data_IF_960643687992
#
_entry.id   IF_960643687992
#
_cell.length_a   1.000
_cell.length_b   1.000
_cell.length_c   1.000
_cell.angle_alpha   90.00
_cell.angle_beta   90.00
_cell.angle_gamma   90.00
#
_symmetry.space_group_name_H-M   'P 1'
#
loop_
_entity.id
_entity.type
_entity.pdbx_description
1 polymer ?
#
# COMPACT_ATOMS: atom_id res chain seq x y z
N UNK A 1 56.10 39.99 -41.72
CA UNK A 1 55.77 39.34 -40.58
C UNK A 1 53.93 39.11 -40.53
N UNK A 2 54.22 37.63 -40.88
CA UNK A 2 53.00 36.76 -40.57
C UNK A 2 52.02 35.84 -39.86
N UNK A 3 50.99 36.78 -39.12
CA UNK A 3 50.52 36.10 -37.91
C UNK A 3 49.74 35.07 -38.20
N UNK A 4 50.12 33.96 -37.93
CA UNK A 4 48.62 32.68 -38.17
C UNK A 4 48.75 32.55 -36.87
N UNK A 5 46.76 32.83 -36.61
CA UNK A 5 46.27 32.72 -35.29
C UNK A 5 45.78 30.98 -35.20
N UNK A 6 45.76 30.27 -34.60
CA UNK A 6 45.62 29.09 -34.47
C UNK A 6 43.92 29.58 -33.82
N UNK A 7 43.20 29.09 -33.99
CA UNK A 7 41.47 28.12 -33.24
C UNK A 7 41.44 27.24 -32.84
N UNK A 8 41.88 27.37 -31.43
CA UNK A 8 41.76 26.06 -30.67
C UNK A 8 40.51 25.91 -30.45
N UNK A 9 39.42 24.59 -30.64
CA UNK A 9 38.60 24.32 -30.41
C UNK A 9 38.50 23.51 -29.47
N UNK A 10 38.21 24.59 -28.42
CA UNK A 10 37.57 23.38 -26.80
C UNK A 10 36.16 22.78 -27.05
N UNK A 11 36.42 21.15 -26.97
CA UNK A 11 35.31 20.52 -27.45
C UNK A 11 34.56 20.31 -25.85
N UNK A 12 33.45 21.05 -25.57
CA UNK A 12 32.90 21.24 -24.25
C UNK A 12 32.16 19.60 -24.13
N UNK A 13 32.82 18.72 -23.68
CA UNK A 13 32.07 17.53 -23.59
C UNK A 13 30.85 17.81 -21.87
N UNK A 14 29.79 18.01 -22.44
CA UNK A 14 28.71 18.34 -21.27
C UNK A 14 28.52 16.53 -20.92
N UNK A 15 28.69 16.44 -19.88
CA UNK A 15 28.16 15.19 -19.01
C UNK A 15 26.74 15.57 -18.42
N UNK A 16 25.98 15.22 -19.29
CA UNK A 16 24.58 14.68 -18.70
C UNK A 16 24.81 14.11 -17.40
N UNK A 17 24.66 14.62 -16.44
CA UNK A 17 23.96 13.62 -15.51
C UNK A 17 22.79 12.95 -15.52
N UNK A 18 23.08 11.69 -15.18
CA UNK A 18 22.61 10.70 -15.60
C UNK A 18 21.54 10.75 -14.26
N UNK A 19 20.01 11.14 -14.02
CA UNK A 19 18.93 11.53 -13.40
C UNK A 19 18.91 10.09 -12.91
N UNK A 20 19.24 9.43 -11.59
CA UNK A 20 18.82 8.17 -11.33
C UNK A 20 17.46 8.06 -11.43
N UNK A 21 16.87 7.13 -12.18
CA UNK A 21 15.40 6.67 -11.75
C UNK A 21 14.55 6.72 -10.41
N UNK A 22 13.96 7.44 -10.64
CA UNK A 22 13.24 7.60 -9.17
C UNK A 22 11.93 7.26 -9.13
N UNK A 23 11.74 5.99 -10.24
CA UNK A 23 10.52 4.70 -9.33
C UNK A 23 11.34 3.18 -10.74
N UNK A 24 11.21 2.76 -10.16
CA UNK A 24 11.66 1.43 -10.50
C UNK A 24 10.56 -0.08 -11.22
N UNK A 25 10.98 -0.20 -12.52
CA UNK A 25 10.09 -1.25 -12.93
C UNK A 25 10.67 -2.72 -13.53
N UNK A 26 10.61 -3.31 -12.71
CA UNK A 26 10.71 -5.00 -13.06
C UNK A 26 9.99 -5.55 -13.60
N UNK A 27 10.15 -6.15 -15.03
CA UNK A 27 9.95 -7.00 -16.05
C UNK A 27 9.42 -8.38 -14.95
N UNK A 28 8.40 -8.79 -15.80
CA UNK A 28 7.40 -9.83 -15.34
C UNK A 28 8.50 -11.41 -16.02
N UNK A 29 9.07 -12.52 -14.81
CA UNK A 29 8.87 -13.30 -15.68
C UNK A 29 7.80 -13.95 -16.21
N UNK A 30 8.21 -15.50 -16.68
CA UNK A 30 6.76 -16.27 -17.08
C UNK A 30 5.95 -16.52 -16.24
N UNK A 31 5.10 -16.60 -16.70
CA UNK A 31 3.62 -16.98 -15.56
C UNK A 31 2.28 -16.59 -15.83
N UNK A 32 1.24 -16.59 -14.99
CA UNK A 32 0.04 -16.40 -15.20
C UNK A 32 -0.49 -14.58 -15.40
N UNK A 33 0.44 -14.06 -14.76
CA UNK A 33 0.22 -12.70 -14.47
C UNK A 33 1.25 -11.61 -16.05
N UNK A 34 1.71 -12.62 -17.27
CA UNK A 34 2.55 -11.71 -18.24
C UNK A 34 1.66 -11.56 -18.86
N UNK A 35 1.90 -9.89 -19.13
CA UNK A 35 1.03 -8.80 -19.96
C UNK A 35 0.07 -8.09 -18.97
N UNK A 36 0.01 -8.43 -17.83
CA UNK A 36 -0.34 -7.54 -17.02
C UNK A 36 0.59 -6.53 -16.05
N UNK A 37 -0.07 -5.46 -15.73
CA UNK A 37 1.14 -4.50 -14.89
C UNK A 37 0.20 -4.16 -13.71
N UNK A 38 0.97 -4.15 -13.09
CA UNK A 38 0.33 -3.73 -11.80
C UNK A 38 1.62 -2.15 -11.00
N UNK A 39 0.82 -1.03 -10.21
CA UNK A 39 1.79 -0.40 -9.95
C UNK A 39 1.42 -0.69 -8.35
N UNK A 40 2.62 -0.13 -7.64
CA UNK A 40 2.93 -0.37 -5.91
C UNK A 40 3.25 0.95 -6.01
N UNK A 41 2.60 1.76 -5.02
CA UNK A 41 2.77 2.84 -4.40
C UNK A 41 3.05 2.78 -3.09
N UNK A 42 3.98 3.26 -2.63
CA UNK A 42 4.70 3.69 -1.35
C UNK A 42 5.05 5.30 -0.87
N UNK A 43 4.67 5.71 0.71
CA UNK A 43 4.60 6.53 0.47
C UNK A 43 4.00 6.72 2.14
N UNK A 44 4.69 5.97 3.02
CA UNK A 44 3.81 5.61 4.65
C UNK A 44 5.48 5.88 5.38
N UNK A 45 5.15 6.71 6.46
CA UNK A 45 6.11 7.27 7.07
C UNK A 45 6.57 6.73 8.83
N UNK A 46 5.95 5.43 8.91
CA UNK A 46 5.37 4.65 9.83
C UNK A 46 5.44 3.20 10.00
N UNK A 47 4.80 2.86 9.09
CA UNK A 47 4.78 1.02 8.85
C UNK A 47 5.76 0.51 7.83
N UNK A 48 6.61 1.26 6.71
CA UNK A 48 7.96 1.35 5.77
C UNK A 48 7.39 0.46 4.72
N UNK A 49 6.36 1.02 3.76
CA UNK A 49 5.51 1.20 2.86
C UNK A 49 6.91 1.11 1.45
N UNK A 50 8.58 2.07 1.98
CA UNK A 50 9.56 1.49 0.67
C UNK A 50 9.98 0.36 0.98
N UNK A 51 9.71 -1.04 2.08
CA UNK A 51 10.20 -2.18 2.33
C UNK A 51 9.59 -3.13 1.26
N UNK A 52 8.22 -3.11 2.14
CA UNK A 52 6.96 -3.52 1.53
C UNK A 52 6.78 -3.72 -0.08
N UNK A 53 6.71 -2.47 -0.63
CA UNK A 53 6.33 -2.64 -2.38
C UNK A 53 7.37 -3.06 -2.86
N UNK A 54 8.86 -2.81 -3.05
CA UNK A 54 9.95 -3.66 -3.96
C UNK A 54 9.61 -5.28 -3.53
N UNK A 55 9.24 -5.47 -2.24
CA UNK A 55 9.58 -6.92 -1.82
C UNK A 55 8.28 -7.61 -2.54
N UNK A 56 6.80 -6.87 -2.79
CA UNK A 56 5.31 -7.90 -3.43
C UNK A 56 6.34 -7.83 -4.66
N UNK A 57 6.96 -6.14 -5.52
CA UNK A 57 6.88 -6.14 -6.71
C UNK A 57 7.82 -7.30 -7.38
N UNK A 58 8.81 -8.44 -6.47
CA UNK A 58 9.87 -8.86 -7.10
C UNK A 58 9.04 -10.18 -6.72
N UNK A 59 8.10 -10.55 -5.95
CA UNK A 59 7.18 -12.08 -5.83
C UNK A 59 6.40 -11.65 -6.99
N UNK A 60 5.90 -10.70 -7.10
CA UNK A 60 4.42 -10.96 -8.08
C UNK A 60 5.60 -10.67 -9.60
N UNK A 61 6.47 -10.11 -10.04
CA UNK A 61 7.29 -10.03 -10.92
C UNK A 61 8.02 -11.20 -11.11
N UNK A 62 9.02 -11.96 -10.59
CA UNK A 62 9.77 -12.76 -10.55
C UNK A 62 8.70 -14.55 -10.77
N UNK A 63 7.88 -14.52 -9.90
CA UNK A 63 7.11 -15.58 -9.67
C UNK A 63 5.69 -16.08 -10.00
N UNK A 64 5.12 -14.90 -10.29
CA UNK A 64 4.03 -14.64 -11.47
C UNK A 64 4.11 -13.91 -12.09
N UNK A 65 4.82 -13.45 -12.80
CA UNK A 65 5.08 -12.55 -14.59
C UNK A 65 4.61 -11.57 -14.73
N UNK A 66 4.11 -11.09 -13.36
CA UNK A 66 3.40 -9.01 -13.63
C UNK A 66 4.76 -8.43 -13.93
N UNK A 67 4.28 -7.19 -15.07
CA UNK A 67 5.20 -6.15 -14.93
C UNK A 67 5.01 -5.51 -13.79
N UNK A 68 5.68 -4.83 -12.85
CA UNK A 68 5.72 -4.15 -11.63
C UNK A 68 6.46 -3.07 -11.47
N UNK A 69 5.78 -2.05 -11.48
CA UNK A 69 6.81 -0.48 -11.13
C UNK A 69 6.02 -0.21 -9.87
N UNK A 70 6.91 0.38 -9.29
CA UNK A 70 7.22 0.46 -8.17
C UNK A 70 7.83 2.42 -7.83
N UNK A 71 6.71 3.16 -7.51
CA UNK A 71 6.80 4.36 -7.47
C UNK A 71 7.17 4.86 -5.57
N UNK A 72 7.63 5.87 -5.29
CA UNK A 72 8.17 5.79 -3.54
C UNK A 72 7.82 7.80 -3.46
N UNK A 73 8.07 8.07 -2.16
CA UNK A 73 7.85 9.55 -1.92
C UNK A 73 9.31 9.42 -1.73
N UNK A 74 9.50 10.76 -2.95
CA UNK A 74 11.15 10.91 -3.23
C UNK A 74 11.49 12.82 -2.30
N UNK A 75 12.94 12.33 -2.24
CA UNK A 75 13.21 14.13 -1.79
C UNK A 75 13.41 14.27 -3.40
N UNK A 76 13.25 15.38 -3.51
CA UNK A 76 13.75 15.72 -5.34
C UNK A 76 15.23 16.52 -5.12
N UNK A 77 16.00 16.48 -4.39
CA UNK A 77 17.58 17.30 -4.24
C UNK A 77 18.25 16.05 -3.97
N UNK A 78 18.17 15.16 -3.50
CA UNK A 78 19.16 13.83 -3.07
C UNK A 78 18.86 12.62 -4.21
N UNK A 79 17.47 12.72 -4.43
CA UNK A 79 16.79 11.28 -5.13
C UNK A 79 16.50 10.33 -3.79
N UNK A 80 16.88 10.72 -2.63
CA UNK A 80 16.53 9.61 -2.09
C UNK A 80 14.91 9.30 -1.67
N UNK A 81 14.70 8.18 -0.83
CA UNK A 81 13.26 7.82 -0.64
C UNK A 81 13.07 8.68 0.47
N UNK A 82 12.14 9.36 0.56
CA UNK A 82 11.29 10.51 1.68
C UNK A 82 10.22 9.53 2.10
N UNK A 83 10.11 9.29 2.89
CA UNK A 83 8.38 8.83 3.16
C UNK A 83 7.99 9.85 4.17
N UNK A 84 8.35 11.10 4.49
CA UNK A 84 7.62 12.00 4.85
C UNK A 84 7.34 12.85 3.72
N UNK A 85 7.69 12.74 2.38
CA UNK A 85 7.45 13.71 1.91
C UNK A 85 6.30 13.47 0.88
N UNK A 86 5.07 14.18 1.29
CA UNK A 86 3.89 13.64 0.98
C UNK A 86 3.53 14.16 -0.45
N UNK A 87 4.14 14.97 -0.91
CA UNK A 87 3.48 15.97 -2.36
C UNK A 87 4.11 15.13 -3.57
N UNK A 88 5.44 14.80 -3.61
CA UNK A 88 6.51 14.59 -4.86
C UNK A 88 6.59 12.88 -4.65
N UNK A 89 5.89 12.16 -5.31
CA UNK A 89 6.21 10.99 -6.08
C UNK A 89 5.83 10.57 -7.40
N UNK A 90 6.94 11.15 -8.05
CA UNK A 90 7.41 10.93 -9.60
C UNK A 90 7.54 9.48 -9.94
N UNK A 91 6.51 8.78 -11.01
CA UNK A 91 6.46 7.88 -11.66
C UNK A 91 4.66 7.38 -11.21
N UNK A 92 4.21 8.46 -11.34
CA UNK A 92 2.39 8.05 -11.24
C UNK A 92 2.12 8.24 -12.08
N UNK A 93 2.83 8.10 -13.42
CA UNK A 93 2.27 8.26 -15.10
C UNK A 93 2.07 6.56 -15.37
N UNK A 94 2.78 5.96 -14.66
CA UNK A 94 2.55 4.49 -14.89
C UNK A 94 0.97 3.87 -14.70
N UNK A 95 0.59 4.51 -13.45
CA UNK A 95 -0.72 4.16 -13.29
C UNK A 95 -1.69 4.14 -14.36
N UNK A 96 -1.65 5.47 -15.70
CA UNK A 96 -2.38 4.92 -17.03
C UNK A 96 -2.43 3.88 -17.39
N UNK A 97 -1.40 3.10 -17.46
CA UNK A 97 -1.49 1.52 -18.21
C UNK A 97 -1.19 0.41 -17.41
N UNK A 98 -1.35 1.06 -15.97
CA UNK A 98 -1.52 -0.41 -15.19
C UNK A 98 -3.40 -1.13 -15.33
N UNK A 99 -2.88 -2.50 -15.13
CA UNK A 99 -4.36 -3.30 -14.44
C UNK A 99 -4.55 -3.04 -12.90
N UNK A 100 -3.64 -3.04 -11.98
CA UNK A 100 -4.07 -3.05 -10.65
C UNK A 100 -2.82 -1.97 -9.89
N UNK A 101 -3.65 -1.63 -8.94
CA UNK A 101 -2.81 -0.73 -7.66
C UNK A 101 -2.19 -1.14 -6.33
N UNK A 102 -1.44 -1.11 -5.80
CA UNK A 102 -1.11 -2.00 -4.58
C UNK A 102 -0.66 -0.92 -4.19
N UNK A 103 -1.33 0.03 -2.85
CA UNK A 103 -1.18 0.90 -2.46
C UNK A 103 -0.56 0.65 -0.45
N UNK A 104 -0.05 1.45 -0.14
CA UNK A 104 0.38 1.88 1.05
C UNK A 104 0.90 3.31 1.31
N UNK A 105 0.07 3.95 1.74
CA UNK A 105 -0.17 5.70 1.61
C UNK A 105 -0.30 5.90 3.15
N UNK A 106 0.16 7.47 3.29
CA UNK A 106 -0.52 7.76 4.27
C UNK A 106 -0.24 9.30 4.46
N UNK A 107 -1.06 9.92 4.23
CA UNK A 107 -1.30 11.39 4.38
C UNK A 107 -0.55 12.27 3.37
N UNK A 108 -0.86 11.28 1.99
CA UNK A 108 -0.61 12.10 0.77
C UNK A 108 -1.11 13.20 0.49
N UNK A 109 -0.19 14.21 -0.45
CA UNK A 109 -1.22 15.51 -1.08
C UNK A 109 -0.48 15.30 -2.20
N UNK A 110 -0.26 14.35 -3.15
CA UNK A 110 0.65 14.57 -4.57
C UNK A 110 0.05 16.11 -5.08
N UNK A 111 1.40 16.41 -5.81
CA UNK A 111 1.10 17.77 -6.65
C UNK A 111 -0.50 17.59 -7.65
N UNK A 112 -0.98 18.40 -7.99
CA UNK A 112 -2.14 18.12 -9.00
C UNK A 112 -2.06 17.27 -10.14
N UNK A 113 -0.96 17.44 -10.77
CA UNK A 113 -0.87 16.95 -12.31
C UNK A 113 -0.12 15.85 -11.83
N UNK A 114 0.32 14.79 -10.68
CA UNK A 114 0.80 13.86 -10.48
C UNK A 114 -0.81 13.06 -9.83
N UNK A 115 -1.64 13.69 -8.89
CA UNK A 115 -2.81 13.30 -8.39
C UNK A 115 -3.60 12.80 -9.73
N UNK A 116 -3.60 13.89 -10.67
CA UNK A 116 -4.47 13.42 -12.33
C UNK A 116 -4.47 11.93 -12.84
N UNK A 117 -2.73 11.10 -12.47
CA UNK A 117 -2.83 9.91 -12.76
C UNK A 117 -3.59 9.11 -12.09
N UNK A 118 -3.83 8.86 -10.62
CA UNK A 118 -4.24 8.30 -9.57
C UNK A 118 -5.42 8.44 -9.96
N UNK A 119 -6.38 9.70 -9.74
CA UNK A 119 -7.86 9.96 -10.10
C UNK A 119 -8.18 9.19 -11.56
N UNK A 120 -7.80 9.51 -12.35
CA UNK A 120 -8.11 8.95 -13.99
C UNK A 120 -8.18 7.06 -13.81
N UNK A 121 -6.97 6.67 -12.91
CA UNK A 121 -7.06 5.08 -12.72
C UNK A 121 -8.31 5.04 -11.76
N UNK A 122 -8.48 5.41 -11.01
CA UNK A 122 -9.44 5.50 -10.10
C UNK A 122 -10.62 5.15 -10.81
N UNK A 123 -10.95 6.48 -11.48
CA UNK A 123 -12.06 6.86 -12.15
C UNK A 123 -12.60 6.09 -12.85
N UNK A 124 -11.74 5.34 -13.89
CA UNK A 124 -11.27 4.06 -14.85
C UNK A 124 -12.17 3.10 -14.42
N UNK A 125 -12.43 2.88 -12.82
CA UNK A 125 -12.78 1.32 -12.77
C UNK A 125 -11.79 0.23 -11.96
N UNK A 126 -10.82 1.12 -12.08
CA UNK A 126 -9.71 -0.05 -12.34
C UNK A 126 -9.50 -0.82 -10.34
N UNK A 127 -8.98 -2.11 -10.37
CA UNK A 127 -8.92 -2.73 -8.99
C UNK A 127 -7.92 -1.76 -8.02
N UNK A 128 -8.14 -1.75 -6.92
CA UNK A 128 -7.30 -1.10 -5.98
C UNK A 128 -6.84 -2.23 -4.62
N UNK A 129 -5.80 -2.77 -4.01
CA UNK A 129 -5.02 -3.26 -2.92
C UNK A 129 -4.27 -2.40 -1.87
N UNK A 130 -5.63 -1.77 -1.23
CA UNK A 130 -4.98 -0.82 -0.02
C UNK A 130 -4.80 -1.19 1.09
N UNK A 131 -3.67 -1.05 1.62
CA UNK A 131 -2.96 -1.71 2.80
C UNK A 131 -2.65 -0.96 3.62
N UNK A 132 -2.42 -1.14 5.14
CA UNK A 132 -2.26 -0.02 6.13
C UNK A 132 -1.42 0.86 5.63
N UNK A 133 -1.26 2.29 5.34
CA UNK A 133 -2.15 3.07 6.25
C UNK A 133 -3.01 3.48 5.41
N UNK A 134 -3.40 3.12 4.19
CA UNK A 134 -4.09 3.36 3.08
C UNK A 134 -5.64 4.11 3.49
N UNK A 135 -5.85 3.44 4.43
CA UNK A 135 -7.45 4.27 5.32
C UNK A 135 -7.55 5.32 5.14
N UNK A 136 -6.38 6.11 5.54
CA UNK A 136 -5.79 7.63 5.47
C UNK A 136 -4.96 8.06 4.64
N UNK A 137 -4.40 7.25 3.01
CA UNK A 137 -4.15 7.99 2.26
C UNK A 137 -3.89 8.98 1.54
N UNK A 138 -4.78 10.06 2.14
CA UNK A 138 -4.78 11.77 1.33
C UNK A 138 -4.92 12.76 3.10
N UNK A 139 -4.02 13.43 3.14
CA UNK A 139 -4.15 14.93 3.67
C UNK A 139 -3.74 15.73 3.06
N UNK A 140 -5.12 16.52 2.34
CA UNK A 140 -4.74 17.93 1.74
C UNK A 140 -4.86 19.02 3.39
N UNK A 141 -3.92 20.35 3.02
CA UNK A 141 -4.59 21.02 3.65
C UNK A 141 -5.95 21.96 3.53
N UNK A 142 -6.17 22.15 4.63
CA UNK A 142 -7.49 22.80 4.63
C UNK A 142 -8.38 24.10 4.11
N UNK A 143 -7.39 24.42 3.55
CA UNK A 143 -7.45 25.52 2.35
C UNK A 143 -6.54 25.19 1.27
N UNK A 144 -6.72 24.32 0.82
CA UNK A 144 -6.41 23.89 -0.41
C UNK A 144 -7.23 24.03 -1.74
N UNK A 145 -6.59 24.53 -2.93
CA UNK A 145 -7.35 24.63 -4.24
C UNK A 145 -7.49 23.89 -5.32
N UNK A 146 -6.63 22.55 -4.26
CA UNK A 146 -6.55 21.25 -5.57
C UNK A 146 -7.97 20.37 -5.49
N UNK A 147 -8.23 20.00 -7.22
CA UNK A 147 -9.55 19.67 -7.55
C UNK A 147 -9.86 18.44 -6.47
N UNK A 148 -8.57 17.66 -6.13
CA UNK A 148 -8.81 16.47 -5.19
C UNK A 148 -8.82 16.03 -3.86
N UNK A 149 -8.86 17.39 -3.37
CA UNK A 149 -8.85 18.17 -2.08
C UNK A 149 -9.90 17.28 -0.96
N UNK A 150 -10.82 17.00 -1.97
CA UNK A 150 -12.39 16.09 -1.29
C UNK A 150 -11.68 14.76 -0.86
N UNK A 151 -10.57 13.93 -1.63
CA UNK A 151 -10.06 12.92 -1.07
C UNK A 151 -9.10 13.01 0.10
N UNK A 152 -9.03 13.77 0.96
CA UNK A 152 -8.86 13.78 2.18
C UNK A 152 -9.32 13.34 3.03
N UNK A 153 -8.62 12.71 4.34
CA UNK A 153 -9.57 11.90 5.42
C UNK A 153 -10.15 13.25 6.25
N UNK A 154 -9.65 14.63 6.00
CA UNK A 154 -10.43 14.97 7.34
C UNK A 154 -11.60 16.72 5.70
N UNK A 155 -11.44 15.59 4.90
CA UNK A 155 -12.56 16.37 3.66
C UNK A 155 -14.04 16.53 4.10
N UNK A 156 -14.23 17.89 4.79
CA UNK A 156 -15.45 18.31 4.36
C UNK A 156 -16.78 17.64 3.51
N UNK A 157 -16.29 17.59 2.56
CA UNK A 157 -16.92 17.20 1.19
C UNK A 157 -17.48 15.62 1.32
N UNK A 158 -16.18 14.57 1.74
CA UNK A 158 -16.36 13.46 1.36
C UNK A 158 -16.07 13.27 2.90
N UNK A 159 -16.90 12.83 3.76
CA UNK A 159 -16.61 12.70 5.10
C UNK A 159 -15.75 11.69 5.62
N UNK A 160 -14.38 11.77 6.10
CA UNK A 160 -13.87 10.73 5.85
C UNK A 160 -12.88 10.20 4.86
N UNK A 161 -12.52 11.16 4.02
CA UNK A 161 -12.25 10.60 2.76
C UNK A 161 -12.29 9.57 1.68
N UNK A 162 -11.44 9.45 1.09
CA UNK A 162 -11.29 8.50 0.03
C UNK A 162 -11.64 7.27 0.68
N UNK A 163 -10.51 6.91 2.17
CA UNK A 163 -10.38 5.72 3.33
C UNK A 163 -11.97 5.45 3.22
N UNK A 164 -13.18 6.42 3.72
CA UNK A 164 -14.33 6.43 4.17
C UNK A 164 -15.08 5.53 3.31
N UNK A 165 -15.22 6.86 1.96
CA UNK A 165 -16.10 6.03 0.72
C UNK A 165 -15.82 5.12 -0.12
N UNK A 166 -14.22 4.84 -0.39
CA UNK A 166 -13.87 4.14 -1.52
C UNK A 166 -13.07 2.64 -0.59
N UNK A 167 -12.39 3.15 0.72
CA UNK A 167 -11.74 1.45 0.87
C UNK A 167 -12.94 1.21 1.48
N UNK A 168 -14.26 2.06 2.73
CA UNK A 168 -14.90 1.51 3.44
C UNK A 168 -14.35 1.87 4.86
N UNK A 169 -13.32 1.98 5.48
CA UNK A 169 -13.15 2.96 6.48
C UNK A 169 -11.81 3.81 6.56
N UNK A 170 -11.93 4.96 7.55
CA UNK A 170 -11.09 5.92 7.63
C UNK A 170 -10.22 5.61 8.53
N UNK A 171 -8.93 6.41 8.95
CA UNK A 171 -8.39 6.46 10.16
C UNK A 171 -9.82 6.74 11.31
N UNK A 172 -10.01 5.45 12.45
CA UNK A 172 -10.41 5.74 13.57
C UNK A 172 -10.02 5.79 14.62
N UNK A 173 -9.36 4.64 15.28
CA UNK A 173 -8.10 4.60 16.65
C UNK A 173 -7.86 3.53 16.22
N UNK A 174 -6.74 3.37 16.92
CA UNK A 174 -6.00 1.93 17.53
C UNK A 174 -6.78 0.95 18.28
N UNK A 175 -8.04 -0.07 17.99
CA UNK A 175 -8.20 -1.07 18.79
C UNK A 175 -7.43 -1.79 19.71
N UNK A 176 -6.38 -2.78 19.36
CA UNK A 176 -5.40 -3.03 20.13
C UNK A 176 -4.56 -2.14 20.39
N UNK A 177 -3.70 -1.71 21.76
CA UNK A 177 -2.46 -1.29 22.15
C UNK A 177 -1.75 -1.17 21.09
N UNK A 178 -1.12 0.06 20.59
CA UNK A 178 0.01 0.53 19.32
C UNK A 178 1.32 -0.01 19.71
N UNK A 179 1.69 -0.82 19.73
CA UNK A 179 3.52 -0.96 19.43
C UNK A 179 3.53 -2.09 20.76
N UNK A 180 2.33 -2.66 21.66
CA UNK A 180 2.47 -3.38 22.70
C UNK A 180 1.54 -4.76 22.16
N UNK A 181 0.49 -4.54 21.51
CA UNK A 181 -0.40 -6.09 21.28
C UNK A 181 -0.22 -6.23 19.62
N UNK A 182 -0.62 -7.19 18.88
CA UNK A 182 -0.28 -7.89 17.95
C UNK A 182 -1.89 -8.11 17.45
N UNK A 183 -2.19 -8.34 15.97
CA UNK A 183 -2.88 -8.52 15.40
C UNK A 183 -2.76 -10.28 14.84
N UNK A 184 -3.69 -11.27 15.36
CA UNK A 184 -3.94 -12.50 14.68
C UNK A 184 -5.06 -12.79 13.67
N UNK A 185 -5.09 -13.02 12.66
CA UNK A 185 -6.34 -12.98 11.58
C UNK A 185 -7.10 -14.02 11.83
N UNK A 186 -9.00 -14.06 11.66
CA UNK A 186 -9.57 -14.79 12.01
C UNK A 186 -10.12 -15.17 10.98
N UNK A 187 -10.63 -15.75 10.21
CA UNK A 187 -11.26 -16.32 8.59
C UNK A 187 -12.56 -15.93 9.12
N UNK A 188 -13.64 -15.29 8.16
CA UNK A 188 -14.76 -15.48 8.37
C UNK A 188 -15.39 -16.77 7.92
N UNK A 189 -16.32 -17.50 8.42
CA UNK A 189 -17.09 -18.78 8.17
C UNK A 189 -17.36 -18.62 6.73
N UNK A 190 -18.22 -17.58 6.72
CA UNK A 190 -18.49 -17.46 4.91
C UNK A 190 -17.56 -16.55 3.80
N UNK A 191 -16.64 -16.99 4.54
CA UNK A 191 -15.46 -16.04 3.78
C UNK A 191 -14.24 -17.37 3.84
N UNK A 192 -14.24 -18.56 3.95
CA UNK A 192 -13.73 -19.61 3.83
C UNK A 192 -13.06 -20.12 2.32
N UNK A 193 -14.41 -19.92 1.52
CA UNK A 193 -14.57 -20.63 0.47
C UNK A 193 -13.76 -19.31 -1.00
N UNK A 194 -13.34 -18.40 -0.56
CA UNK A 194 -12.83 -17.35 -0.91
C UNK A 194 -11.60 -17.16 -1.50
N UNK A 195 -11.77 -17.49 -2.58
CA UNK A 195 -10.60 -17.44 -3.66
C UNK A 195 -9.22 -16.65 -3.10
N UNK A 196 -9.53 -15.56 -2.74
CA UNK A 196 -8.48 -14.80 -2.00
C UNK A 196 -7.76 -15.58 -1.06
N UNK A 197 -8.55 -16.18 -0.12
CA UNK A 197 -8.17 -16.92 0.98
C UNK A 197 -7.26 -18.52 0.68
N UNK A 198 -7.23 -18.78 -0.60
CA UNK A 198 -7.07 -19.77 -0.66
C UNK A 198 -5.55 -19.86 -0.38
N UNK A 199 -5.15 -21.37 0.43
CA UNK A 199 -3.69 -21.78 0.90
C UNK A 199 -3.24 -20.88 2.23
N UNK A 200 -4.36 -19.80 2.75
CA UNK A 200 -4.09 -19.32 3.60
C UNK A 200 -4.95 -19.84 5.29
N UNK A 201 -4.06 -20.01 6.11
CA UNK A 201 -4.09 -20.50 7.86
C UNK A 201 -3.84 -19.82 8.56
N UNK A 202 -2.71 -18.99 9.03
CA UNK A 202 -1.90 -18.36 9.80
C UNK A 202 -2.08 -17.00 9.37
N UNK A 203 -2.86 -16.02 9.46
CA UNK A 203 -2.73 -14.61 9.54
C UNK A 203 -1.96 -13.97 11.11
N UNK A 204 -0.84 -13.36 10.95
CA UNK A 204 -0.54 -12.51 11.70
C UNK A 204 0.13 -11.67 11.17
N UNK A 205 0.31 -10.30 12.04
CA UNK A 205 0.74 -9.19 12.13
C UNK A 205 1.65 -8.59 13.57
N UNK A 206 2.12 -8.04 14.10
CA UNK A 206 3.05 -7.44 14.86
C UNK A 206 2.52 -6.14 15.31
N UNK A 207 1.68 -5.95 14.30
CA UNK A 207 0.93 -4.07 13.95
C UNK A 207 -0.21 -4.49 14.80
N UNK A 208 -0.87 -3.72 15.85
CA UNK A 208 -2.09 -3.39 16.31
C UNK A 208 -3.19 -3.74 15.69
N UNK A 209 -4.11 -4.17 15.97
CA UNK A 209 -5.90 -3.86 15.20
C UNK A 209 -5.95 -2.62 15.21
N UNK A 210 -6.70 -2.20 13.87
CA UNK A 210 -7.78 -0.88 14.01
C UNK A 210 -9.11 -0.76 14.25
N UNK A 211 -9.38 -0.22 14.92
CA UNK A 211 -11.15 0.02 14.82
C UNK A 211 -11.56 0.57 13.57
N UNK A 212 -12.35 -0.42 13.19
CA UNK A 212 -12.58 -0.51 12.04
C UNK A 212 -14.36 -0.60 11.67
N UNK A 213 -15.27 0.03 10.76
CA UNK A 213 -16.89 -0.06 10.69
C UNK A 213 -16.93 -0.24 9.04
N UNK A 214 -16.24 -1.09 8.22
CA UNK A 214 -16.75 -1.18 6.74
C UNK A 214 -18.43 -1.60 6.71
N UNK A 215 -18.87 -0.32 5.93
CA UNK A 215 -20.18 -0.50 5.23
C UNK A 215 -20.63 -1.91 5.14
N UNK A 216 -22.06 -1.78 5.27
CA UNK A 216 -22.85 -2.92 4.59
C UNK A 216 -22.69 -3.67 3.34
N UNK A 217 -21.97 -2.71 1.84
CA UNK A 217 -21.59 -3.86 1.06
C UNK A 217 -20.31 -4.12 1.34
N UNK A 218 -19.40 -4.05 2.41
CA UNK A 218 -18.53 -4.65 2.28
C UNK A 218 -18.41 -6.01 2.68
N UNK A 219 -17.96 -6.71 1.92
CA UNK A 219 -17.41 -8.81 2.31
C UNK A 219 -16.57 -8.66 3.23
N UNK A 220 -16.81 -8.56 4.46
CA UNK A 220 -15.57 -9.15 5.56
C UNK A 220 -15.30 -10.34 5.76
N UNK A 221 -13.37 -10.74 4.94
CA UNK A 221 -13.11 -11.82 5.02
C UNK A 221 -12.12 -12.10 6.21
N UNK A 222 -11.76 -11.54 7.00
CA UNK A 222 -11.05 -11.63 8.20
C UNK A 222 -11.29 -10.65 9.06
N UNK A 223 -11.19 -11.10 10.20
CA UNK A 223 -11.51 -10.42 11.70
C UNK A 223 -10.07 -10.27 12.55
N UNK A 224 -9.44 -9.70 13.33
CA UNK A 224 -8.65 -9.09 14.33
C UNK A 224 -8.66 -9.41 15.65
N UNK A 225 -8.32 -10.90 15.42
CA UNK A 225 -8.19 -11.15 17.38
C UNK A 225 -7.05 -9.94 17.95
N UNK A 226 -7.44 -9.57 18.99
CA UNK A 226 -6.35 -8.98 19.79
C UNK A 226 -5.90 -9.65 20.71
N UNK A 227 -4.34 -9.85 20.16
CA UNK A 227 -3.55 -10.36 21.17
C UNK A 227 -2.38 -9.30 22.17
N UNK A 228 -2.24 -10.47 23.93
CA UNK A 228 -1.42 -9.77 24.79
C UNK A 228 -0.47 -8.93 24.79
N UNK A 229 0.13 -9.98 23.68
CA UNK A 229 1.83 -9.64 23.23
C UNK A 229 2.24 -9.23 21.95
N UNK A 230 3.55 -9.23 20.91
CA UNK A 230 3.61 -9.10 19.70
C UNK A 230 4.02 -9.90 19.52
N UNK A 231 3.60 -11.15 20.07
CA UNK A 231 4.11 -12.71 19.02
C UNK A 231 3.26 -12.97 18.75
N UNK A 232 2.94 -14.22 18.13
CA UNK A 232 2.25 -15.09 17.33
C UNK A 232 1.56 -16.01 18.54
N UNK A 233 2.11 -16.44 19.24
CA UNK A 233 2.15 -17.06 20.57
C UNK A 233 1.37 -16.94 21.93
N UNK A 234 1.64 -15.39 21.63
CA UNK A 234 1.06 -14.76 22.53
C UNK A 234 -0.69 -14.68 22.55
N UNK A 235 -1.20 -14.87 24.20
CA UNK A 235 -2.74 -15.21 24.41
C UNK A 235 -3.57 -14.21 23.51
N UNK A 236 -5.19 -14.42 23.39
CA UNK A 236 -5.82 -13.24 23.70
C UNK A 236 -5.83 -12.37 24.38
N UNK A 237 -6.36 -10.69 24.04
CA UNK A 237 -6.30 -10.03 25.54
C UNK A 237 -7.38 -9.75 25.84
N UNK A 238 -7.72 -9.68 26.83
CA UNK A 238 -8.67 -9.67 27.61
C UNK A 238 -9.11 -8.37 28.61
N UNK A 239 -9.65 -7.50 27.86
CA UNK A 239 -9.67 -6.41 28.31
C UNK A 239 -11.34 -5.40 27.65
N UNK A 240 -12.17 -4.33 28.53
CA UNK A 240 -13.06 -3.94 27.28
C UNK A 240 -12.51 -2.47 27.29
N UNK A 241 -12.46 -2.16 25.73
CA UNK A 241 -12.40 -0.79 25.56
C UNK A 241 -14.24 0.18 25.18
N UNK A 242 -13.74 1.58 25.23
CA UNK A 242 -15.30 2.09 24.54
C UNK A 242 -14.78 2.47 22.96
N UNK A 243 -15.90 2.28 22.61
CA UNK A 243 -15.46 2.44 21.27
C UNK A 243 -15.34 3.66 20.84
N UNK A 244 -14.66 4.32 19.63
CA UNK A 244 -14.59 5.71 19.26
C UNK A 244 -15.63 6.12 18.88
N UNK A 245 -16.95 5.25 18.01
CA UNK A 245 -18.03 5.95 17.14
C UNK A 245 -18.79 6.23 18.50
N UNK A 246 -19.34 5.59 19.09
CA UNK A 246 -20.25 5.99 20.06
C UNK A 246 -20.21 6.00 21.58
N UNK A 247 -18.76 6.12 22.19
CA UNK A 247 -18.13 5.58 23.43
C UNK A 247 -19.00 4.13 24.09
N UNK A 248 -19.88 3.41 23.95
CA UNK A 248 -19.96 2.38 24.24
C UNK A 248 -18.90 1.29 24.20
N UNK A 249 -18.76 0.56 25.53
CA UNK A 249 -17.70 -0.07 26.04
C UNK A 249 -17.83 -1.41 25.37
N UNK A 250 -16.85 -2.77 25.02
CA UNK A 250 -16.97 -3.63 24.61
C UNK A 250 -16.02 -4.14 24.94
N UNK A 251 -16.12 -5.93 24.97
CA UNK A 251 -14.65 -7.01 25.08
C UNK A 251 -13.75 -6.50 23.57
N UNK A 252 -12.38 -6.25 23.64
CA UNK A 252 -11.95 -6.01 22.44
C UNK A 252 -11.66 -7.36 21.54
N UNK A 253 -12.12 -8.81 22.14
CA UNK A 253 -12.38 -9.74 20.68
C UNK A 253 -13.47 -9.88 21.31
N UNK A 254 -14.80 -9.49 21.57
CA UNK A 254 -16.36 -9.98 21.20
C UNK A 254 -17.04 -8.67 20.46
N UNK A 255 -17.40 -8.10 19.58
CA UNK A 255 -17.04 -8.95 18.22
C UNK A 255 -15.71 -8.36 18.35
N UNK A 256 -14.39 -8.95 17.76
CA UNK A 256 -13.43 -8.62 16.70
C UNK A 256 -13.70 -7.74 15.59
N UNK A 257 -12.65 -7.01 15.43
CA UNK A 257 -13.04 -5.80 14.02
C UNK A 257 -12.81 -6.16 13.17
N UNK A 258 -13.17 -6.28 12.01
CA UNK A 258 -12.61 -6.39 10.29
C UNK A 258 -11.26 -5.82 10.11
N UNK A 259 -9.97 -6.87 9.49
CA UNK A 259 -8.78 -6.63 9.30
C UNK A 259 -8.64 -6.70 7.92
N UNK A 260 -9.14 -7.37 7.35
CA UNK A 260 -9.15 -7.23 5.85
C UNK A 260 -10.72 -7.85 4.96
N UNK A 261 -11.13 -6.65 3.92
CA UNK A 261 -12.26 -6.72 3.69
C UNK A 261 -12.49 -6.68 2.25
N UNK A 262 -13.28 -7.03 1.27
CA UNK A 262 -13.28 -6.97 -0.30
C UNK A 262 -15.06 -5.75 -0.44
N UNK A 263 -14.65 -4.80 -1.57
CA UNK A 263 -15.71 -4.02 -2.23
C UNK A 263 -16.18 -3.65 -3.34
N UNK A 264 -17.64 -3.82 -3.55
CA UNK A 264 -17.01 -3.69 -5.50
C UNK A 264 -18.31 -2.18 -5.25
N UNK A 265 -17.11 -1.25 -5.21
CA UNK A 265 -17.65 -0.15 -4.96
C UNK A 265 -17.65 0.97 -6.70
N UNK A 266 -19.06 1.95 -6.57
CA UNK A 266 -19.12 2.39 -7.97
C UNK A 266 -18.78 3.77 -7.75
N UNK A 267 -18.32 3.64 -8.80
CA UNK A 267 -17.17 5.58 -8.52
C UNK A 267 -18.39 6.51 -9.35
N UNK A 268 -18.07 7.59 -8.82
CA UNK A 268 -18.63 8.90 -9.29
C UNK A 268 -18.73 9.01 -10.80
N UNK A 269 -17.46 8.48 -11.91
CA UNK A 269 -17.80 8.03 -13.20
C UNK A 269 -18.69 7.04 -13.39
N UNK A 270 -19.33 6.38 -12.43
CA UNK A 270 -20.37 5.54 -13.08
C UNK A 270 -19.82 4.20 -12.68
N UNK A 271 -18.43 4.08 -12.75
CA UNK A 271 -17.33 2.75 -13.00
C UNK A 271 -17.54 1.91 -11.53
N UNK A 272 -17.73 0.45 -11.73
CA UNK A 272 -17.39 -0.48 -11.01
C UNK A 272 -15.66 -0.51 -10.32
N UNK A 273 -15.30 0.01 -8.87
CA UNK A 273 -13.58 -0.61 -9.14
C UNK A 273 -13.90 -1.54 -7.78
N UNK A 274 -13.38 -2.85 -7.74
CA UNK A 274 -12.91 -3.83 -7.30
C UNK A 274 -11.91 -3.45 -6.09
N UNK A 275 -12.51 -3.62 -4.53
CA UNK A 275 -11.61 -2.61 -3.60
C UNK A 275 -11.16 -4.07 -2.67
N UNK A 276 -10.00 -4.16 -1.78
CA UNK A 276 -9.30 -5.11 -1.35
C UNK A 276 -8.85 -4.03 -0.60
N UNK A 277 -9.08 -4.24 0.87
CA UNK A 277 -8.60 -3.41 2.23
C UNK A 277 -8.05 -4.19 2.96
N UNK A 278 -6.93 -3.47 3.51
CA UNK A 278 -6.34 -4.20 4.87
C UNK A 278 -5.87 -3.52 5.64
N UNK A 279 -5.88 -3.39 7.05
CA UNK A 279 -5.85 -2.89 8.20
C UNK A 279 -3.95 -3.61 8.67
N UNK A 280 -3.70 -4.57 8.36
CA UNK A 280 -2.62 -5.17 8.45
C UNK A 280 -1.86 -4.64 6.82
N UNK A 281 -0.54 -4.57 7.38
CA UNK A 281 0.29 -4.63 5.99
C UNK A 281 1.95 -4.08 6.71
N UNK A 282 2.20 -3.61 7.37
CA UNK A 282 3.46 -2.79 7.96
C UNK A 282 4.55 -3.99 7.44
N UNK A 283 6.01 -3.49 7.11
CA UNK A 283 6.92 -4.53 7.03
C UNK A 283 7.56 -6.12 7.58
N UNK A 284 7.17 -5.50 8.76
CA UNK A 284 7.22 -6.74 9.88
C UNK A 284 5.79 -7.68 10.03
N UNK A 285 4.55 -6.86 9.46
CA UNK A 285 3.71 -7.90 8.96
C UNK A 285 3.80 -8.93 8.13
N UNK A 286 4.18 -8.61 6.92
CA UNK A 286 5.03 -9.52 5.85
C UNK A 286 5.98 -10.03 6.06
N UNK A 287 6.31 -9.89 7.42
CA UNK A 287 7.00 -11.44 7.46
C UNK A 287 6.07 -12.64 7.16
N UNK A 288 5.36 -12.29 7.93
CA UNK A 288 3.87 -13.93 7.57
C UNK A 288 3.81 -14.15 5.99
N UNK A 289 4.05 -15.36 5.67
CA UNK A 289 3.77 -15.59 4.45
C UNK A 289 2.23 -15.74 4.09
N UNK A 290 1.47 -16.00 4.92
CA UNK A 290 -0.10 -16.55 4.35
C UNK A 290 -0.52 -14.61 4.13
N UNK A 291 0.06 -13.32 4.67
CA UNK A 291 -0.33 -12.12 4.87
C UNK A 291 0.02 -12.11 3.18
N UNK A 292 1.21 -12.36 2.87
CA UNK A 292 2.18 -12.44 1.96
C UNK A 292 0.70 -13.05 0.77
N UNK A 293 0.52 -13.91 0.98
CA UNK A 293 -0.36 -14.69 -0.33
C UNK A 293 -1.73 -14.04 -0.30
N UNK A 294 -2.27 -13.37 1.26
CA UNK A 294 -3.26 -12.87 1.01
C UNK A 294 -3.45 -11.42 -0.51
N UNK A 295 -2.36 -10.92 -0.48
CA UNK A 295 -1.69 -9.69 -1.28
C UNK A 295 -1.91 -10.38 -2.65
N UNK A 296 -0.97 -11.41 -2.96
CA UNK A 296 -0.86 -11.78 -4.04
C UNK A 296 -1.89 -12.73 -4.42
N UNK A 297 -2.66 -13.88 -3.71
CA UNK A 297 -4.30 -13.97 -4.28
C UNK A 297 -5.23 -12.54 -4.93
N UNK A 298 -4.89 -11.72 -3.88
CA UNK A 298 -5.85 -10.49 -4.22
C UNK A 298 -5.94 -10.32 -5.95
N UNK A 299 -4.37 -9.95 -5.73
CA UNK A 299 -3.53 -9.68 -7.64
C UNK A 299 -3.84 -10.43 -8.14
N UNK A 300 -4.26 -11.80 -8.36
CA UNK A 300 -4.73 -12.45 -9.40
C UNK A 300 -6.06 -12.66 -9.69
N UNK A 301 -7.34 -12.13 -8.36
CA UNK A 301 -8.40 -12.18 -8.40
C UNK A 301 -8.98 -10.70 -9.12
N UNK A 302 -8.23 -9.94 -8.86
CA UNK A 302 -8.55 -8.30 -9.50
C UNK A 302 -8.06 -8.07 -10.80
N UNK A 303 -7.21 -8.83 -11.18
CA UNK A 303 -6.59 -9.01 -12.48
C UNK A 303 -7.55 -9.72 -13.08
N UNK A 304 -8.29 -10.79 -13.18
CA UNK A 304 -9.39 -11.79 -13.61
C UNK A 304 -8.47 -12.86 -13.84
N UNK A 305 -7.33 -13.24 -12.90
CA UNK A 305 -6.85 -14.60 -12.99
C UNK A 305 -7.64 -15.76 -11.95
N UNK A 306 -6.99 -16.84 -12.52
CA UNK A 306 -7.57 -17.78 -11.56
C UNK A 306 -6.40 -17.99 -10.47
N UNK A 307 -6.78 -17.81 -8.96
CA UNK A 307 -6.07 -17.73 -7.83
C UNK A 307 -5.46 -18.93 -7.87
N UNK A 308 -4.15 -19.69 -7.47
CA UNK A 308 -3.40 -21.02 -7.78
C UNK A 308 -4.68 -21.59 -6.23
N UNK A 309 -4.21 -22.42 -5.96
CA UNK A 309 -4.45 -23.30 -5.09
C UNK A 309 -3.85 -22.76 -3.41
N UNK A 310 -2.00 -22.49 -3.75
CA UNK A 310 -1.48 -21.89 -3.07
C UNK A 310 -0.58 -21.47 -3.68
N UNK A 311 -0.48 -19.70 -4.29
CA UNK A 311 0.74 -18.67 -4.49
C UNK A 311 1.79 -18.92 -3.86
N UNK A 312 3.01 -19.08 -4.83
CA UNK A 312 4.23 -19.05 -4.08
C UNK A 312 3.98 -17.53 -3.62
N UNK A 313 4.91 -17.57 -2.56
CA UNK A 313 5.00 -15.96 -2.13
C UNK A 313 6.45 -16.11 -1.28
N UNK A 314 7.48 -16.71 -1.55
CA UNK A 314 8.74 -16.60 -1.04
C UNK A 314 9.63 -16.00 -1.45
N UNK A 315 9.89 -14.75 -0.45
CA UNK A 315 10.72 -13.65 -0.69
C UNK A 315 12.18 -13.94 -1.76
N UNK A 316 11.73 -12.83 -2.69
CA UNK A 316 13.49 -12.81 -3.17
C UNK A 316 14.24 -12.13 -2.73
N UNK A 317 15.47 -12.88 -2.71
CA UNK A 317 16.67 -11.41 -1.90
C UNK A 317 16.35 -11.32 -0.39
N UNK A 318 16.83 -10.40 0.11
CA UNK A 318 17.12 -10.07 1.64
C UNK A 318 15.64 -9.33 2.07
N UNK A 319 14.88 -9.76 2.85
CA UNK A 319 13.79 -9.07 2.92
C UNK A 319 13.98 -8.83 4.85
N UNK A 320 15.31 -7.95 5.56
CA UNK A 320 15.00 -7.58 6.51
C UNK A 320 14.22 -6.32 7.03
N UNK A 321 13.07 -7.08 7.25
CA UNK A 321 11.98 -5.67 7.44
C UNK A 321 12.13 -4.80 8.74
N UNK A 322 12.26 -3.45 8.60
CA UNK A 322 12.73 -2.88 9.56
C UNK A 322 11.36 -2.63 10.78
N UNK A 323 11.26 -2.18 12.51
CA UNK A 323 10.76 -1.67 13.09
C UNK A 323 9.67 -0.69 12.80
N UNK A 324 8.45 -0.64 12.64
CA UNK A 324 7.87 0.36 12.05
C UNK A 324 7.81 1.72 13.08
N UNK A 325 8.08 2.50 13.39
CA UNK A 325 7.68 3.84 13.65
C UNK A 325 8.62 4.91 12.73
N UNK A 326 8.01 6.73 13.33
CA UNK A 326 8.31 7.70 12.56
C UNK A 326 9.51 8.25 12.26
N UNK A 327 9.84 8.42 11.49
CA UNK A 327 11.12 8.73 11.12
C UNK A 327 12.86 7.84 11.61
N UNK A 328 12.46 7.01 11.88
CA UNK A 328 13.21 5.64 11.74
C UNK A 328 13.14 5.00 10.96
N UNK A 329 13.24 5.36 9.20
CA UNK A 329 13.25 4.97 7.91
C UNK A 329 14.91 4.63 7.72
N UNK A 330 15.13 4.01 7.05
CA UNK A 330 16.67 3.53 7.04
C UNK A 330 16.98 4.88 5.74
N UNK A 331 18.27 5.86 6.16
CA UNK A 331 18.36 6.89 5.20
C UNK A 331 19.44 6.18 4.00
N UNK A 332 19.57 7.68 2.94
CA UNK A 332 20.58 7.50 2.07
C UNK A 332 20.41 6.48 1.29
N UNK A 333 19.13 5.72 1.12
CA UNK A 333 18.20 4.59 0.17
C UNK A 333 17.79 5.70 -1.38
N UNK A 334 18.10 4.66 -2.11
CA UNK A 334 17.47 5.20 -3.62
C UNK A 334 16.53 4.34 -4.11
N UNK A 335 15.70 4.69 -5.26
CA UNK A 335 14.40 3.01 -5.83
C UNK A 335 15.72 2.28 -6.35
N UNK A 336 17.22 2.56 -7.04
CA UNK A 336 17.93 1.15 -7.60
C UNK A 336 18.23 0.54 -6.44
N UNK A 337 18.21 0.78 -4.73
CA UNK A 337 19.12 -0.17 -4.01
C UNK A 337 17.73 -0.89 -3.49
N UNK A 338 16.51 -1.04 -4.06
CA UNK A 338 15.70 -1.90 -3.58
C UNK A 338 15.56 -3.28 -5.40
N UNK A 339 16.06 -2.94 -6.06
CA UNK A 339 16.64 -3.96 -7.41
C UNK A 339 17.24 -4.32 -7.85
N UNK A 340 18.39 -4.07 -6.55
CA UNK A 340 19.70 -5.21 -6.71
C UNK A 340 19.21 -6.26 -6.17
#
# INVERSE_FOLDING_TARGET
MKLRTLFTTALLCATAAVVAPAQVTLEGKDGPGKGKKVVLLAGDEEYRSEEVMPMLAKILAEKHGFTCTVVWSIDPATGEIEPKNASNLPGMEALDQADLCIMLWRFRAPTDELMKHFADYYLAGKPIIALRTSTHAFNYPKDSKSPYAKYGWTSPEWKGGFGKNVLGETWVTHWGKHKSEATKGVIEEAAKSDPILRGVTNLFGDSDVYEAYPPADARILVRGQVLSGMTPDSKPAAYTKPRASDKATQDVNTPMMPVIWTREYKNEAGKTNKIFTSTMGAATDLKNEDLRRVVVNAAYAFTGLEVPEKANVDIIGDYAATMYGFGTNVKGKKPADYVK
#
